data_IF_249150901092
#
_entry.id   IF_249150901092
#
_cell.length_a   1.000
_cell.length_b   1.000
_cell.length_c   1.000
_cell.angle_alpha   90.00
_cell.angle_beta   90.00
_cell.angle_gamma   90.00
#
_symmetry.space_group_name_H-M   'P 1'
#
loop_
_entity.id
_entity.type
_entity.pdbx_description
1 polymer ?
#
# COMPACT_ATOMS: atom_id res chain seq x y z
N UNK A 1 13.22 17.08 24.64
CA UNK A 1 12.14 16.85 24.85
C UNK A 1 11.20 16.33 23.11
N UNK A 2 10.30 15.40 23.75
CA UNK A 2 9.74 15.02 22.03
C UNK A 2 8.72 15.67 22.25
N UNK A 3 8.86 16.29 20.33
CA UNK A 3 7.14 16.90 20.28
C UNK A 3 6.26 16.65 20.45
N UNK A 4 5.14 17.32 21.13
CA UNK A 4 4.23 16.57 20.97
C UNK A 4 3.27 16.08 19.70
N UNK A 5 3.10 14.66 19.61
CA UNK A 5 2.32 14.51 18.44
C UNK A 5 1.05 14.90 17.76
N UNK A 6 1.21 15.05 16.65
CA UNK A 6 -0.39 15.45 15.77
C UNK A 6 -1.37 14.46 16.14
N UNK A 7 -2.19 15.31 15.78
CA UNK A 7 -3.56 13.89 15.74
C UNK A 7 -3.45 12.86 14.82
N UNK A 8 -3.06 13.55 13.47
CA UNK A 8 -2.84 12.09 12.50
C UNK A 8 -2.02 11.42 12.83
N UNK A 9 -0.94 11.66 13.82
CA UNK A 9 0.31 10.53 14.30
C UNK A 9 -0.61 9.75 15.14
N UNK A 10 -1.41 10.63 16.30
CA UNK A 10 -1.61 9.59 17.58
C UNK A 10 -3.08 8.56 16.34
N UNK A 11 -3.70 9.59 15.44
CA UNK A 11 -4.14 8.19 15.28
C UNK A 11 -4.22 6.76 14.11
N UNK A 12 -2.87 7.28 13.10
CA UNK A 12 -2.58 6.00 12.94
C UNK A 12 -1.26 5.43 13.88
N UNK A 13 -1.15 5.42 15.10
CA UNK A 13 -0.19 4.85 16.08
C UNK A 13 -1.15 3.38 16.29
N UNK A 14 -0.20 2.60 16.20
CA UNK A 14 -0.45 0.94 15.97
C UNK A 14 -1.54 0.66 15.30
N UNK A 15 -1.76 1.83 13.95
CA UNK A 15 -3.17 0.92 13.40
C UNK A 15 -2.32 0.17 12.15
N UNK A 16 -3.09 -0.89 11.70
CA UNK A 16 -2.17 -1.52 10.21
C UNK A 16 -3.69 -1.15 9.16
N UNK A 17 -3.00 -1.20 8.35
CA UNK A 17 -3.20 -0.15 6.97
C UNK A 17 -3.12 -1.19 5.19
N UNK A 18 -3.81 -1.21 4.96
CA UNK A 18 -4.46 -1.57 3.29
C UNK A 18 -3.88 -0.70 2.30
N UNK A 19 -3.47 -0.98 1.23
CA UNK A 19 -3.30 -0.18 0.31
C UNK A 19 -3.46 -0.69 -0.82
N UNK A 20 -4.21 -0.66 -1.88
CA UNK A 20 -4.03 -0.89 -3.09
C UNK A 20 -3.48 0.20 -4.06
N UNK A 21 -2.48 0.01 -5.33
CA UNK A 21 -2.35 0.69 -6.07
C UNK A 21 -0.97 1.70 -5.52
N UNK A 22 -0.26 0.80 -4.30
CA UNK A 22 0.74 1.11 -3.48
C UNK A 22 1.92 1.54 -4.71
N UNK A 23 1.89 0.54 -5.31
CA UNK A 23 2.78 0.74 -6.86
C UNK A 23 2.98 2.12 -8.06
N UNK A 24 1.87 2.73 -8.10
CA UNK A 24 1.51 4.08 -8.54
C UNK A 24 2.03 5.32 -8.54
N UNK A 25 2.25 6.28 -8.72
CA UNK A 25 3.03 7.55 -8.29
C UNK A 25 2.03 8.12 -6.78
N UNK A 26 1.31 8.43 -7.20
CA UNK A 26 0.27 8.38 -5.78
C UNK A 26 0.68 7.46 -4.53
N UNK A 27 0.48 6.46 -5.06
CA UNK A 27 0.26 5.25 -3.67
C UNK A 27 2.05 5.21 -3.60
N UNK A 28 2.59 5.34 -4.20
CA UNK A 28 4.31 5.46 -3.32
C UNK A 28 4.68 6.76 -2.30
N UNK A 29 4.37 7.89 -2.59
CA UNK A 29 4.14 8.85 -1.99
C UNK A 29 3.35 8.97 -0.59
N UNK A 30 1.93 8.14 -0.70
CA UNK A 30 1.07 7.97 0.33
C UNK A 30 1.65 6.85 1.72
N UNK A 31 2.58 5.78 0.81
CA UNK A 31 3.75 4.74 1.60
C UNK A 31 4.63 5.42 2.44
N UNK A 32 5.10 6.32 1.34
CA UNK A 32 6.29 7.25 2.12
C UNK A 32 6.21 8.26 3.55
N UNK A 33 5.06 8.66 3.27
CA UNK A 33 4.58 9.70 4.18
C UNK A 33 4.44 8.94 5.41
N UNK A 34 3.50 8.21 5.40
CA UNK A 34 3.11 7.32 6.34
C UNK A 34 4.24 6.61 7.38
N UNK A 35 5.25 5.97 6.57
CA UNK A 35 6.15 5.27 7.33
C UNK A 35 7.35 6.18 8.04
N UNK A 36 7.01 7.89 7.51
CA UNK A 36 8.07 9.09 7.77
C UNK A 36 7.45 9.39 8.78
N UNK A 37 6.38 10.32 8.65
CA UNK A 37 5.58 10.87 9.36
C UNK A 37 4.62 9.90 10.64
N UNK A 38 4.26 8.94 10.09
CA UNK A 38 3.53 8.54 11.24
C UNK A 38 4.42 7.01 11.76
N UNK A 39 5.91 7.19 11.55
CA UNK A 39 6.38 5.84 11.97
C UNK A 39 5.74 4.93 13.33
N UNK A 40 5.08 5.12 13.85
CA UNK A 40 4.78 4.15 14.86
C UNK A 40 3.35 3.45 14.98
N UNK A 41 2.79 3.82 13.22
CA UNK A 41 1.96 2.52 12.46
C UNK A 41 2.72 1.18 12.60
N UNK A 42 1.51 0.18 13.31
CA UNK A 42 1.93 -1.23 13.16
C UNK A 42 2.76 -1.95 11.91
N UNK A 43 2.04 -1.89 10.43
CA UNK A 43 2.39 -1.95 9.49
C UNK A 43 1.48 -1.82 8.18
N UNK A 44 1.66 -1.64 7.20
CA UNK A 44 1.31 -1.17 6.19
C UNK A 44 1.00 -2.72 4.82
N UNK A 45 -0.19 -3.35 4.67
CA UNK A 45 -0.11 -3.90 3.79
C UNK A 45 -0.45 -3.76 2.36
N UNK A 46 0.51 -3.76 1.37
CA UNK A 46 0.17 -3.33 0.36
C UNK A 46 -0.27 -4.29 -1.37
N UNK A 47 -0.94 -4.22 -1.86
CA UNK A 47 -1.61 -4.81 -2.81
C UNK A 47 -0.71 -4.76 -4.01
N UNK A 48 -0.21 -5.83 -4.35
CA UNK A 48 0.54 -5.67 -5.65
C UNK A 48 0.60 -6.70 -6.65
N UNK A 49 0.25 -6.59 -8.28
CA UNK A 49 -0.02 -7.45 -9.41
C UNK A 49 1.20 -8.38 -9.14
N UNK A 50 1.76 -9.53 -9.75
CA UNK A 50 2.45 -10.13 -9.96
C UNK A 50 2.84 -9.43 -12.01
N UNK A 51 4.18 -9.54 -11.98
CA UNK A 51 4.32 -9.47 -13.36
C UNK A 51 5.57 -10.38 -13.87
N UNK A 52 5.16 -11.25 -15.29
CA UNK A 52 6.18 -12.24 -15.76
C UNK A 52 7.89 -11.73 -15.22
N UNK A 53 8.03 -12.59 -14.73
CA UNK A 53 9.80 -13.08 -15.11
C UNK A 53 10.22 -12.15 -13.41
N UNK A 54 9.54 -11.92 -12.64
CA UNK A 54 9.98 -11.04 -11.27
C UNK A 54 9.13 -11.38 -9.89
N UNK A 55 10.01 -11.45 -9.36
CA UNK A 55 9.31 -11.92 -7.90
C UNK A 55 8.68 -10.44 -6.95
N UNK A 56 7.53 -10.62 -6.82
CA UNK A 56 7.01 -9.45 -5.72
C UNK A 56 8.32 -8.57 -4.96
N UNK A 57 9.00 -9.68 -4.20
CA UNK A 57 10.01 -8.58 -3.11
C UNK A 57 10.77 -7.72 -4.06
N UNK A 58 11.40 -8.22 -5.00
CA UNK A 58 12.14 -7.76 -6.29
C UNK A 58 11.61 -6.29 -6.05
N UNK A 59 10.09 -6.23 -6.50
CA UNK A 59 9.58 -4.97 -6.67
C UNK A 59 8.99 -4.23 -5.98
N UNK A 60 9.01 -4.51 -4.47
CA UNK A 60 8.98 -3.80 -4.14
C UNK A 60 10.44 -2.98 -3.01
N UNK A 61 11.46 -4.16 -3.25
CA UNK A 61 12.84 -3.09 -2.90
C UNK A 61 13.04 -2.48 -4.47
N UNK A 62 12.86 -2.10 -5.61
CA UNK A 62 12.73 -1.62 -6.61
C UNK A 62 12.61 -0.28 -6.15
N UNK A 63 11.04 -0.08 -5.28
CA UNK A 63 10.33 1.19 -5.18
C UNK A 63 10.82 1.71 -3.88
N UNK A 64 11.80 1.05 -3.16
CA UNK A 64 12.33 1.70 -1.67
C UNK A 64 13.85 2.16 -2.31
N UNK A 65 14.28 1.69 -3.66
CA UNK A 65 15.30 2.05 -4.27
C UNK A 65 15.31 3.85 -4.79
N UNK A 66 14.03 4.11 -5.12
CA UNK A 66 14.18 5.11 -5.28
C UNK A 66 14.64 6.86 -4.55
N UNK A 67 14.39 8.01 -5.42
CA UNK A 67 15.02 8.95 -4.30
C UNK A 67 13.58 9.45 -3.35
N UNK A 68 12.50 9.38 -3.80
CA UNK A 68 11.32 9.58 -2.58
C UNK A 68 11.75 9.09 -1.71
N UNK A 69 12.15 7.98 -1.42
CA UNK A 69 12.77 6.28 -0.03
C UNK A 69 13.77 7.28 0.19
N UNK A 70 15.00 8.26 -0.05
CA UNK A 70 16.11 8.21 0.08
C UNK A 70 15.86 8.69 1.47
N UNK A 71 15.25 9.62 2.33
CA UNK A 71 15.13 10.10 3.72
C UNK A 71 14.68 9.39 4.55
N UNK A 72 13.86 7.92 3.86
CA UNK A 72 13.94 7.17 5.33
C UNK A 72 14.99 5.80 5.19
N UNK A 73 15.55 5.24 4.07
CA UNK A 73 16.69 5.09 4.11
C UNK A 73 17.48 6.09 4.99
N UNK A 74 17.70 6.94 4.78
CA UNK A 74 19.04 7.42 5.62
C UNK A 74 18.64 7.75 7.51
N UNK A 75 17.36 8.10 7.62
CA UNK A 75 16.93 8.21 8.71
C UNK A 75 16.29 7.06 9.82
N UNK A 76 15.55 6.63 9.13
CA UNK A 76 14.57 5.78 9.68
C UNK A 76 14.55 3.87 8.96
N UNK A 77 15.66 3.81 8.44
CA UNK A 77 14.96 2.46 7.75
C UNK A 77 14.66 1.06 7.85
N UNK A 78 14.72 0.87 9.57
CA UNK A 78 14.07 -0.08 10.11
C UNK A 78 12.43 0.23 9.57
N UNK A 79 11.43 1.52 9.36
CA UNK A 79 10.14 1.14 8.92
C UNK A 79 10.09 0.45 7.84
N UNK A 80 10.85 0.39 6.90
CA UNK A 80 10.71 0.02 5.41
C UNK A 80 10.16 -1.85 5.45
N UNK A 81 10.32 -2.34 6.82
CA UNK A 81 10.01 -3.32 6.85
C UNK A 81 8.42 -3.64 7.33
N UNK A 82 8.41 -2.67 7.70
CA UNK A 82 6.72 -2.72 7.73
C UNK A 82 5.39 -2.69 6.49
N UNK A 83 6.21 -3.03 5.84
CA UNK A 83 5.70 -2.90 4.43
C UNK A 83 5.80 -4.06 4.41
N UNK A 84 4.14 -4.83 3.67
CA UNK A 84 4.20 -6.46 3.57
C UNK A 84 3.31 -6.45 2.26
N UNK A 85 3.97 -7.04 1.06
CA UNK A 85 2.95 -7.56 -0.17
C UNK A 85 2.42 -8.58 0.02
N UNK A 86 0.83 -8.03 -0.82
CA UNK A 86 0.52 -9.32 -1.23
C UNK A 86 0.27 -9.01 -2.72
N UNK A 87 0.36 -10.54 -3.10
CA UNK A 87 0.04 -10.98 -4.29
C UNK A 87 -1.27 -10.76 -5.09
N UNK A 88 -1.72 -9.88 -5.59
CA UNK A 88 -3.39 -10.17 -5.65
C UNK A 88 -3.66 -8.71 -6.85
N UNK A 89 -4.64 -8.72 -7.65
CA UNK A 89 -5.52 -7.79 -8.78
C UNK A 89 -6.48 -7.52 -8.13
N UNK A 90 -6.42 -6.05 -8.04
CA UNK A 90 -7.94 -5.68 -7.53
C UNK A 90 -8.96 -5.90 -8.97
N UNK A 91 -9.01 -6.83 -9.92
CA UNK A 91 -10.11 -6.80 -10.81
C UNK A 91 -10.24 -8.42 -10.86
N UNK A 92 -9.73 -9.08 -9.93
CA UNK A 92 -10.02 -10.40 -9.06
C UNK A 92 -11.24 -10.87 -8.71
N UNK A 93 -11.55 -11.83 -8.46
CA UNK A 93 -12.66 -12.02 -7.35
C UNK A 93 -11.96 -11.92 -6.31
N UNK A 94 -12.06 -11.59 -4.50
CA UNK A 94 -11.51 -11.19 -3.33
C UNK A 94 -10.24 -11.12 -4.19
N UNK A 95 -9.78 -9.68 -4.72
CA UNK A 95 -8.80 -8.97 -5.17
C UNK A 95 -7.50 -10.10 -5.42
N UNK A 96 -8.19 -11.30 -6.00
CA UNK A 96 -6.81 -12.58 -6.27
C UNK A 96 -6.19 -13.24 -5.17
N UNK A 97 -6.31 -13.16 -3.80
CA UNK A 97 -6.32 -13.26 -2.43
C UNK A 97 -6.77 -14.67 -1.86
N UNK A 98 -6.44 -15.36 -1.49
CA UNK A 98 -7.10 -16.90 -0.76
C UNK A 98 -7.69 -16.64 0.24
N UNK A 99 -8.63 -16.91 0.84
CA UNK A 99 -9.45 -16.93 2.04
C UNK A 99 -8.90 -16.96 3.20
N UNK A 100 -7.63 -17.47 3.78
CA UNK A 100 -7.17 -17.16 4.44
C UNK A 100 -6.04 -15.68 4.33
N UNK A 101 -5.76 -15.05 3.46
CA UNK A 101 -5.41 -13.77 3.28
C UNK A 101 -6.44 -12.86 3.77
N UNK A 102 -7.71 -13.03 3.11
CA UNK A 102 -8.81 -12.06 3.28
C UNK A 102 -9.03 -12.41 5.03
N UNK A 103 -9.31 -13.24 5.17
CA UNK A 103 -9.48 -13.40 6.20
C UNK A 103 -8.74 -13.16 7.81
N UNK A 104 -7.64 -12.80 7.62
CA UNK A 104 -6.30 -12.34 7.84
C UNK A 104 -6.46 -10.82 7.80
N UNK A 105 -6.20 -10.37 6.52
CA UNK A 105 -6.80 -8.75 6.02
C UNK A 105 -8.08 -8.09 6.96
N UNK A 106 -9.04 -8.86 7.01
CA UNK A 106 -10.27 -8.25 7.84
C UNK A 106 -10.31 -8.12 9.49
N UNK A 107 -9.29 -9.05 9.81
CA UNK A 107 -9.33 -9.43 11.48
C UNK A 107 -8.32 -8.20 11.77
N UNK A 108 -7.11 -7.53 11.15
CA UNK A 108 -6.23 -7.04 11.16
C UNK A 108 -6.19 -5.20 11.00
N UNK A 109 -6.92 -5.22 9.81
CA UNK A 109 -7.18 -4.39 9.01
C UNK A 109 -8.11 -2.84 9.80
N UNK A 110 -7.10 -1.65 10.25
CA UNK A 110 -8.02 -0.86 10.29
C UNK A 110 -8.27 0.54 9.61
N UNK A 111 -7.53 0.47 8.34
CA UNK A 111 -7.47 1.90 7.63
C UNK A 111 -6.91 0.92 6.39
N UNK A 112 -8.12 1.10 5.21
CA UNK A 112 -8.04 0.85 3.72
C UNK A 112 -8.08 2.27 2.89
N UNK A 113 -6.81 2.61 1.95
CA UNK A 113 -6.91 3.13 1.07
C UNK A 113 -6.83 2.56 -0.41
N UNK A 114 -7.88 2.99 -1.18
CA UNK A 114 -7.90 2.15 -1.96
C UNK A 114 -7.76 3.60 -3.59
N UNK A 115 -6.12 3.17 -3.82
CA UNK A 115 -5.83 4.07 -5.03
C UNK A 115 -5.13 3.26 -5.69
N UNK A 116 -5.81 2.07 -6.41
CA UNK A 116 -5.68 1.31 -7.82
C UNK A 116 -6.86 2.02 -8.32
N UNK A 117 -6.52 2.80 -8.93
CA UNK A 117 -7.08 3.58 -10.47
C UNK A 117 -6.09 3.30 -11.71
N UNK A 118 -6.82 2.89 -13.02
CA UNK A 118 -6.52 3.08 -13.92
C UNK A 118 -6.27 4.39 -14.81
N UNK A 119 -5.20 4.83 -14.65
CA UNK A 119 -4.90 6.65 -15.78
C UNK A 119 -5.06 6.47 -17.23
N UNK A 120 -5.26 5.09 -17.79
CA UNK A 120 -5.61 5.33 -19.50
C UNK A 120 -6.59 5.87 -19.43
N UNK A 121 -6.07 7.03 -19.95
CA UNK A 121 -7.36 8.20 -20.72
C UNK A 121 -8.01 7.73 -22.18
N UNK A 122 -7.31 6.35 -22.65
CA UNK A 122 -8.02 5.70 -23.43
C UNK A 122 -8.56 4.65 -23.32
N UNK A 123 -8.59 4.07 -21.94
CA UNK A 123 -9.76 2.84 -21.33
C UNK A 123 -11.02 3.02 -22.02
N UNK A 124 -11.82 2.20 -22.99
CA UNK A 124 -13.36 2.10 -22.82
C UNK A 124 -13.77 2.02 -21.32
N UNK A 125 -15.15 3.18 -21.50
CA UNK A 125 -15.82 3.16 -20.68
C UNK A 125 -16.45 2.09 -19.68
N UNK A 126 -16.14 0.73 -20.11
CA UNK A 126 -16.44 -1.02 -19.39
C UNK A 126 -15.17 -0.95 -18.69
N UNK A 127 -14.21 -0.70 -18.69
CA UNK A 127 -13.26 -1.31 -18.47
C UNK A 127 -12.70 -0.47 -17.37
N UNK A 128 -13.05 1.25 -17.52
CA UNK A 128 -13.10 2.17 -16.26
C UNK A 128 -14.14 1.94 -15.19
N UNK A 129 -15.35 1.50 -15.74
CA UNK A 129 -15.99 1.36 -14.26
C UNK A 129 -15.88 0.19 -13.52
N UNK A 130 -15.81 -0.85 -14.44
CA UNK A 130 -15.07 -2.15 -13.60
C UNK A 130 -14.14 -1.75 -12.30
N UNK A 131 -13.08 -1.18 -13.27
CA UNK A 131 -11.95 -1.02 -12.02
C UNK A 131 -12.09 0.15 -10.72
N UNK A 132 -13.03 1.09 -11.16
CA UNK A 132 -12.95 2.25 -10.63
C UNK A 132 -14.34 2.15 -9.65
N UNK A 133 -15.19 1.55 -9.39
CA UNK A 133 -16.23 0.91 -8.59
C UNK A 133 -16.25 0.06 -7.59
N UNK A 134 -16.72 0.05 -6.23
CA UNK A 134 -16.42 -0.49 -5.42
C UNK A 134 -17.56 -1.75 -5.91
N UNK A 135 -17.43 -3.02 -6.12
CA UNK A 135 -18.54 -3.98 -6.10
C UNK A 135 -19.01 -4.42 -5.04
N UNK A 136 -20.37 -4.33 -4.32
CA UNK A 136 -20.68 -5.09 -3.09
C UNK A 136 -21.30 -6.35 -3.75
#
# INVERSE_FOLDING_TARGET
MDEPRSQIQSFYKDKTIFITGASGFMGKVLVEKLLYSCSDLNKIYVLMRAKRGRSFDNRLEDIFKLPLFQRIRTEKPQVLKKVIPFNGDICSDNLGLTDEQCEHLMNEVNVVFHCAATLRLEAKLKDAVEMNMVKY
#
